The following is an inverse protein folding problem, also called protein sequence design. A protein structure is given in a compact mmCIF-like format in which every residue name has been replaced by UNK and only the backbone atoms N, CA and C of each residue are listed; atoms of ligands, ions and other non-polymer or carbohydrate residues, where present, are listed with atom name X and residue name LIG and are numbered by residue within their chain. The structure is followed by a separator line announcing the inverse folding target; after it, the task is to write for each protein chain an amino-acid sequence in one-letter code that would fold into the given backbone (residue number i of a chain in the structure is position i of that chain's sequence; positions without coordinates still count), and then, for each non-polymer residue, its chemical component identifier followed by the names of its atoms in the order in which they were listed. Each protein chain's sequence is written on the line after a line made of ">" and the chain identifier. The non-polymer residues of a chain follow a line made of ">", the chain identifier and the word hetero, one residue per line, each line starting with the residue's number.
data_IF_012590596999
#
_entry.id   IF_012590596999
#
_cell.length_a   1.000
_cell.length_b   1.000
_cell.length_c   1.000
_cell.angle_alpha   90.00
_cell.angle_beta   90.00
_cell.angle_gamma   90.00
#
_symmetry.space_group_name_H-M   'P 1'
#
loop_
_entity.id
_entity.type
_entity.pdbx_description
1 polymer ?
#
# COMPACT_ATOMS: atom_id res chain seq x y z
N UNK A 1 2.95 15.72 -77.49
CA UNK A 1 3.06 16.01 -76.28
C UNK A 1 1.71 16.30 -75.65
N UNK A 2 1.63 14.85 -74.17
CA UNK A 2 0.26 15.39 -73.72
C UNK A 2 0.05 16.23 -72.86
N UNK A 3 -0.76 17.16 -72.99
CA UNK A 3 -1.80 18.13 -72.34
C UNK A 3 -1.55 17.08 -70.61
N UNK A 4 -0.79 17.99 -69.86
CA UNK A 4 -1.27 17.74 -67.98
C UNK A 4 -2.34 18.55 -67.54
N UNK A 5 -3.80 17.78 -67.43
CA UNK A 5 -5.02 18.27 -67.10
C UNK A 5 -4.74 19.05 -65.82
N UNK A 6 -4.47 20.27 -65.82
CA UNK A 6 -4.22 21.17 -64.46
C UNK A 6 -5.44 20.85 -63.23
N UNK A 7 -6.54 20.57 -63.33
CA UNK A 7 -8.27 20.14 -62.86
C UNK A 7 -7.20 18.95 -61.83
N UNK A 8 -6.55 17.75 -62.67
CA UNK A 8 -6.27 16.80 -61.80
C UNK A 8 -5.05 16.91 -60.80
N UNK A 9 -4.11 18.26 -61.18
CA UNK A 9 -2.97 18.27 -60.16
C UNK A 9 -3.69 19.04 -58.87
N UNK A 10 -4.53 19.86 -59.13
CA UNK A 10 -4.78 20.74 -58.30
C UNK A 10 -5.63 19.72 -57.05
N UNK A 11 -6.14 18.89 -57.09
CA UNK A 11 -6.83 17.58 -56.67
C UNK A 11 -6.11 17.23 -55.91
N UNK A 12 -4.77 16.89 -56.00
CA UNK A 12 -3.84 16.30 -55.01
C UNK A 12 -3.41 16.62 -54.33
N UNK A 13 -2.80 17.87 -53.60
CA UNK A 13 -2.32 18.54 -52.71
C UNK A 13 -3.86 18.94 -51.81
N UNK A 14 -5.18 18.64 -52.27
CA UNK A 14 -6.05 19.48 -51.79
C UNK A 14 -7.06 18.13 -50.73
N UNK A 15 -6.26 16.82 -51.41
CA UNK A 15 -6.25 15.51 -50.78
C UNK A 15 -5.77 15.25 -49.79
N UNK A 16 -4.29 15.85 -50.03
CA UNK A 16 -3.11 15.13 -49.03
C UNK A 16 -3.38 15.88 -47.53
N UNK A 17 -3.68 17.09 -48.03
CA UNK A 17 -3.98 18.59 -46.36
C UNK A 17 -5.21 17.82 -45.99
N UNK A 18 -5.92 16.84 -46.16
CA UNK A 18 -7.38 16.62 -45.93
C UNK A 18 -6.62 15.42 -45.20
N UNK A 19 -5.59 14.41 -44.98
CA UNK A 19 -5.34 13.51 -44.18
C UNK A 19 -4.77 14.12 -42.55
N UNK A 20 -3.83 15.21 -43.36
CA UNK A 20 -3.14 15.11 -42.02
C UNK A 20 -3.69 16.20 -40.90
N UNK A 21 -5.17 16.81 -41.29
CA UNK A 21 -5.76 17.12 -40.43
C UNK A 21 -6.89 16.38 -39.62
N UNK A 22 -6.67 14.97 -40.12
CA UNK A 22 -7.81 14.23 -39.29
C UNK A 22 -6.93 13.59 -37.96
N UNK A 23 -5.88 13.18 -37.99
CA UNK A 23 -5.45 12.72 -36.96
C UNK A 23 -4.93 13.75 -35.94
N UNK A 24 -4.82 14.64 -35.91
CA UNK A 24 -5.03 15.50 -34.66
C UNK A 24 -6.38 15.99 -33.54
N UNK A 25 -6.82 15.78 -34.55
CA UNK A 25 -8.73 15.64 -33.77
C UNK A 25 -9.31 14.34 -33.26
N UNK A 26 -8.43 12.63 -33.33
CA UNK A 26 -8.89 11.87 -32.98
C UNK A 26 -7.46 11.57 -31.27
N UNK A 27 -6.64 12.02 -31.06
CA UNK A 27 -5.65 11.19 -30.86
C UNK A 27 -5.34 12.75 -29.53
N UNK A 28 -5.96 13.49 -29.81
CA UNK A 28 -6.04 14.62 -28.35
C UNK A 28 -6.59 14.89 -27.06
N UNK A 29 -7.88 14.50 -27.17
CA UNK A 29 -8.89 14.80 -26.28
C UNK A 29 -10.41 13.55 -26.39
N UNK A 30 -10.79 12.59 -25.95
CA UNK A 30 -11.55 11.91 -25.98
C UNK A 30 -12.57 12.18 -25.04
N UNK A 31 -12.61 13.59 -24.55
CA UNK A 31 -13.05 14.23 -23.33
C UNK A 31 -13.39 13.34 -22.12
N UNK A 32 -14.09 13.32 -21.82
CA UNK A 32 -14.91 12.65 -20.18
C UNK A 32 -15.10 11.50 -20.59
N UNK A 33 -14.65 10.34 -21.78
CA UNK A 33 -15.03 8.96 -22.47
C UNK A 33 -14.55 8.31 -21.56
N UNK A 34 -13.13 8.47 -20.89
CA UNK A 34 -12.13 7.89 -19.87
C UNK A 34 -12.11 7.90 -18.62
N UNK A 35 -12.94 9.13 -18.49
CA UNK A 35 -13.00 9.59 -16.93
C UNK A 35 -14.24 8.52 -16.02
N UNK A 36 -14.03 7.50 -15.52
CA UNK A 36 -14.90 6.59 -14.48
C UNK A 36 -15.64 8.03 -13.83
N UNK A 37 -16.84 7.97 -14.01
CA UNK A 37 -17.53 9.12 -12.76
C UNK A 37 -17.90 7.83 -11.63
N UNK A 38 -17.26 6.50 -11.35
CA UNK A 38 -17.60 5.69 -10.17
C UNK A 38 -16.34 5.81 -9.37
N UNK A 39 -14.93 6.58 -10.01
CA UNK A 39 -14.08 6.34 -9.30
C UNK A 39 -13.81 7.77 -8.58
N UNK A 40 -13.15 8.29 -7.55
CA UNK A 40 -12.69 9.37 -6.67
C UNK A 40 -11.33 9.92 -7.57
N UNK A 41 -11.51 11.17 -7.68
CA UNK A 41 -10.51 11.58 -8.63
C UNK A 41 -9.40 12.03 -7.59
N UNK A 42 -9.53 11.47 -6.20
CA UNK A 42 -8.51 11.91 -5.22
C UNK A 42 -8.78 10.54 -3.88
N UNK A 43 -7.66 10.37 -3.61
CA UNK A 43 -8.05 9.26 -2.64
C UNK A 43 -8.28 9.95 -1.18
N UNK A 44 -9.86 9.10 -0.88
CA UNK A 44 -10.53 9.24 0.70
C UNK A 44 -9.97 8.56 1.51
N UNK A 45 -8.73 9.42 2.10
CA UNK A 45 -7.73 9.00 2.83
C UNK A 45 -8.38 8.14 4.40
N UNK A 46 -9.63 8.80 4.63
CA UNK A 46 -10.50 8.32 5.66
C UNK A 46 -11.22 6.90 5.75
N UNK A 47 -11.62 6.50 4.64
CA UNK A 47 -11.64 5.01 3.58
C UNK A 47 -10.43 4.25 3.70
N UNK A 48 -9.18 4.83 3.14
CA UNK A 48 -7.96 4.37 3.33
C UNK A 48 -7.46 3.86 4.60
N UNK A 49 -7.61 4.54 5.54
CA UNK A 49 -7.47 4.49 7.05
C UNK A 49 -8.53 3.06 7.55
N UNK A 50 -9.91 3.12 7.52
CA UNK A 50 -10.41 2.56 7.71
C UNK A 50 -10.37 0.58 6.88
N UNK A 51 -10.15 0.87 5.81
CA UNK A 51 -9.73 -0.32 5.32
C UNK A 51 -8.79 -1.09 6.11
N UNK A 52 -7.82 -0.16 6.14
CA UNK A 52 -6.56 -0.63 6.26
C UNK A 52 -6.65 -1.14 7.85
N UNK A 53 -7.56 -0.68 8.64
CA UNK A 53 -7.75 -1.35 10.38
C UNK A 53 -8.94 -2.11 10.40
N UNK A 54 -9.88 -2.62 9.42
CA UNK A 54 -10.31 -3.66 8.69
C UNK A 54 -9.54 -5.28 8.77
N UNK A 55 -8.51 -4.67 8.06
CA UNK A 55 -7.64 -5.62 7.78
C UNK A 55 -6.46 -5.76 8.63
N UNK A 56 -6.33 -5.01 10.00
CA UNK A 56 -5.32 -5.30 11.27
C UNK A 56 -5.55 -6.85 11.81
N UNK A 57 -7.00 -7.18 11.83
CA UNK A 57 -7.29 -8.84 12.60
C UNK A 57 -6.36 -9.73 12.15
N UNK A 58 -6.71 -9.76 10.84
CA UNK A 58 -5.94 -10.32 10.13
C UNK A 58 -4.55 -10.60 10.33
N UNK A 59 -3.87 -10.06 10.76
CA UNK A 59 -2.66 -10.05 11.13
C UNK A 59 -1.91 -10.34 11.91
N UNK A 60 -3.05 -10.19 13.10
CA UNK A 60 -3.09 -10.40 14.73
C UNK A 60 -3.64 -12.10 14.53
N UNK A 61 -4.69 -12.60 13.66
CA UNK A 61 -4.86 -13.95 13.85
C UNK A 61 -4.46 -14.73 12.93
N UNK A 62 -2.86 -14.98 13.13
CA UNK A 62 -2.55 -15.86 11.55
C UNK A 62 -2.64 -17.23 12.26
N UNK A 63 -3.66 -18.05 12.45
CA UNK A 63 -3.88 -19.18 11.84
C UNK A 63 -2.92 -20.43 11.06
N UNK A 64 -2.83 -19.96 10.37
CA UNK A 64 -1.73 -20.79 9.27
C UNK A 64 -0.46 -21.22 10.38
N UNK A 65 -0.17 -20.29 11.34
CA UNK A 65 0.79 -20.08 11.84
C UNK A 65 0.85 -21.00 13.09
N UNK A 66 -0.30 -21.37 13.82
CA UNK A 66 -1.32 -22.08 14.70
C UNK A 66 -0.77 -23.41 13.93
N UNK A 67 -1.84 -23.94 13.05
CA UNK A 67 -1.63 -25.43 12.35
C UNK A 67 -0.25 -25.55 11.89
N UNK A 68 0.63 -24.88 11.64
CA UNK A 68 2.25 -25.54 11.39
C UNK A 68 2.95 -25.74 12.84
N UNK A 69 2.77 -25.19 14.01
CA UNK A 69 3.11 -25.20 15.12
C UNK A 69 2.00 -26.60 16.05
N UNK A 70 1.12 -26.89 15.12
CA UNK A 70 0.38 -27.92 15.80
C UNK A 70 -0.48 -27.73 16.91
N UNK A 71 -0.69 -26.25 16.86
CA UNK A 71 -1.62 -25.69 18.40
C UNK A 71 -3.63 -26.07 17.40
N UNK A 72 -3.64 -26.29 16.56
CA UNK A 72 -4.57 -26.12 15.95
C UNK A 72 -4.64 -27.21 14.87
N UNK A 73 -5.82 -27.87 14.38
CA UNK A 73 -5.55 -28.99 13.61
C UNK A 73 -6.91 -28.71 12.75
N UNK A 74 -7.03 -29.21 11.25
CA UNK A 74 -7.86 -29.29 10.77
C UNK A 74 -8.74 -30.98 10.57
N UNK A 75 -9.72 -30.55 10.56
CA UNK A 75 -10.85 -31.49 10.61
C UNK A 75 -11.45 -32.48 9.67
N UNK A 76 -12.05 -31.40 8.57
CA UNK A 76 -12.35 -32.25 6.91
C UNK A 76 -10.83 -31.97 5.73
N UNK A 77 -9.89 -31.02 5.83
CA UNK A 77 -9.42 -31.08 5.01
C UNK A 77 -7.77 -30.89 5.64
N UNK A 78 -6.92 -31.88 5.85
CA UNK A 78 -6.04 -31.10 7.02
C UNK A 78 -4.89 -31.25 6.10
N UNK A 79 -4.38 -30.42 4.96
CA UNK A 79 -3.36 -30.28 3.74
C UNK A 79 -2.65 -29.34 4.71
N UNK A 80 -3.20 -28.25 5.22
CA UNK A 80 -2.18 -27.26 5.63
C UNK A 80 -1.69 -27.61 6.92
N UNK A 81 -2.26 -28.80 7.69
CA UNK A 81 -1.77 -28.88 9.12
C UNK A 81 -0.66 -29.78 8.72
N UNK A 82 -0.66 -30.64 7.87
CA UNK A 82 0.29 -31.29 7.26
C UNK A 82 1.39 -31.30 6.14
N UNK A 83 1.63 -29.71 6.33
CA UNK A 83 2.52 -28.89 5.62
C UNK A 83 2.59 -29.03 4.11
N UNK A 84 0.95 -29.16 3.19
CA UNK A 84 0.68 -29.20 1.92
C UNK A 84 1.61 -28.20 1.21
N UNK A 85 1.31 -27.17 1.40
CA UNK A 85 1.81 -25.55 1.33
C UNK A 85 3.02 -25.42 2.04
N UNK A 86 4.30 -26.08 1.33
CA UNK A 86 5.90 -25.70 1.86
C UNK A 86 6.17 -24.02 1.81
N UNK A 87 6.00 -23.22 1.20
CA UNK A 87 5.98 -21.90 0.97
C UNK A 87 4.96 -20.95 0.70
N UNK A 88 4.94 -20.09 1.97
CA UNK A 88 3.62 -19.07 2.02
C UNK A 88 4.42 -17.59 1.30
N UNK A 89 3.48 -16.95 0.29
CA UNK A 89 3.97 -15.46 -0.27
C UNK A 89 3.85 -15.00 1.09
N UNK A 90 4.47 -13.35 0.62
CA UNK A 90 4.63 -12.48 1.32
C UNK A 90 4.26 -11.46 0.33
N UNK A 91 4.00 -11.30 -1.07
CA UNK A 91 4.08 -10.12 -1.28
C UNK A 91 2.76 -9.44 -1.74
N UNK A 92 1.99 -10.33 -1.68
CA UNK A 92 0.27 -9.45 -1.18
C UNK A 92 0.12 -8.75 -0.37
N UNK A 93 1.03 -8.39 0.63
CA UNK A 93 0.92 -7.42 1.73
C UNK A 93 1.32 -6.38 1.23
N UNK A 94 2.33 -6.09 0.32
CA UNK A 94 3.08 -5.12 -0.09
C UNK A 94 1.75 -4.16 -1.33
N UNK A 95 1.01 -4.66 -1.78
CA UNK A 95 -0.05 -4.10 -2.62
C UNK A 95 -1.34 -3.58 -1.97
N UNK A 96 -1.75 -3.99 -1.44
CA UNK A 96 -2.36 -3.65 -0.48
C UNK A 96 -2.65 -2.89 0.73
N UNK A 97 -3.29 -2.96 2.07
CA UNK A 97 -3.05 -2.45 3.28
C UNK A 97 -1.59 -1.46 3.21
N UNK A 98 -0.65 -2.32 3.18
CA UNK A 98 0.69 -1.49 3.33
C UNK A 98 1.04 -0.08 2.27
N UNK A 99 0.76 -0.42 1.16
CA UNK A 99 0.36 0.88 0.15
C UNK A 99 -0.61 1.43 0.52
N UNK A 100 -1.73 1.18 1.36
CA UNK A 100 -2.52 2.22 1.16
C UNK A 100 -2.15 3.10 2.42
N UNK A 101 -1.73 3.11 4.21
CA UNK A 101 -0.77 3.18 4.66
C UNK A 101 0.26 4.35 4.19
N UNK A 102 0.83 3.96 3.29
CA UNK A 102 2.18 4.70 2.50
C UNK A 102 1.64 5.46 2.01
N UNK A 103 0.65 5.67 1.09
CA UNK A 103 -0.26 6.73 0.42
C UNK A 103 -0.78 7.73 1.95
N UNK A 104 -1.25 7.30 3.00
CA UNK A 104 -1.96 8.29 4.05
C UNK A 104 -0.68 8.87 4.14
N UNK A 105 0.95 8.32 4.43
CA UNK A 105 1.85 8.60 4.93
C UNK A 105 2.16 9.91 4.18
N UNK A 106 2.29 10.04 2.91
CA UNK A 106 2.80 11.02 2.06
C UNK A 106 1.76 11.78 1.61
N UNK A 107 0.37 11.81 1.64
CA UNK A 107 -0.42 12.41 0.95
C UNK A 107 -1.40 12.59 1.98
N UNK A 108 -1.66 12.40 3.40
CA UNK A 108 -2.45 12.35 3.98
C UNK A 108 -2.63 13.75 4.86
N UNK A 109 -4.20 14.10 5.55
CA UNK A 109 -4.27 15.61 5.28
C UNK A 109 -4.41 16.40 6.54
N UNK A 110 -3.10 15.45 7.89
CA UNK A 110 -3.13 16.29 9.14
C UNK A 110 -1.88 15.02 9.65
N UNK A 111 -1.00 15.31 10.41
CA UNK A 111 -0.10 14.77 11.08
C UNK A 111 -0.98 13.76 11.86
N UNK A 112 -2.02 14.36 12.23
CA UNK A 112 -2.12 12.79 13.84
C UNK A 112 -2.52 11.53 12.78
N UNK A 113 -3.49 11.33 11.51
CA UNK A 113 -3.22 10.06 10.53
C UNK A 113 -2.45 10.13 9.92
N UNK A 114 -1.20 10.60 9.93
CA UNK A 114 0.11 10.09 9.38
C UNK A 114 1.00 9.36 10.55
N UNK A 115 0.54 9.50 11.38
CA UNK A 115 1.01 9.06 12.95
C UNK A 115 0.28 7.75 13.06
N UNK A 116 -0.98 7.51 12.73
CA UNK A 116 -1.53 6.23 13.53
C UNK A 116 -0.98 5.81 11.62
N UNK A 117 -1.08 5.64 10.52
CA UNK A 117 -0.74 5.12 9.66
C UNK A 117 0.58 4.40 9.83
N UNK A 118 1.53 5.53 10.33
CA UNK A 118 3.44 4.53 10.51
C UNK A 118 3.09 3.98 11.79
N UNK A 119 2.40 4.10 13.27
CA UNK A 119 1.97 2.61 13.71
C UNK A 119 1.56 1.42 13.43
N UNK A 120 0.55 1.45 12.36
CA UNK A 120 0.02 0.56 11.50
C UNK A 120 0.85 -0.21 10.72
N UNK A 121 1.69 0.63 10.04
CA UNK A 121 2.20 0.18 8.77
C UNK A 121 3.87 -0.72 9.81
N UNK A 122 4.65 -0.24 10.99
CA UNK A 122 5.15 -0.77 11.78
C UNK A 122 4.60 -2.14 12.09
N UNK A 123 3.27 -2.16 12.73
CA UNK A 123 2.75 -3.11 12.96
C UNK A 123 2.31 -4.42 12.15
N UNK A 124 1.87 -4.29 10.95
CA UNK A 124 2.09 -5.05 9.90
C UNK A 124 3.77 -5.53 9.15
N UNK A 125 4.50 -4.99 9.18
CA UNK A 125 6.38 -4.82 8.87
C UNK A 125 6.84 -6.06 10.14
N UNK A 126 6.26 -5.98 11.65
CA UNK A 126 6.32 -6.54 12.52
C UNK A 126 6.50 -7.90 11.89
N UNK A 127 4.79 -8.20 12.17
CA UNK A 127 4.33 -9.30 12.13
C UNK A 127 4.88 -9.84 10.79
N UNK A 128 5.12 -9.39 9.50
CA UNK A 128 5.96 -9.98 8.03
C UNK A 128 7.11 -10.38 8.69
N UNK A 129 8.33 -9.56 9.21
CA UNK A 129 9.74 -10.40 9.38
C UNK A 129 9.52 -11.28 10.52
N UNK A 130 8.75 -11.17 11.44
CA UNK A 130 8.70 -12.47 12.36
C UNK A 130 7.96 -13.77 11.99
N UNK A 131 7.34 -13.62 10.49
CA UNK A 131 6.74 -14.80 10.08
C UNK A 131 7.66 -15.25 8.89
N UNK A 132 8.59 -14.36 8.24
CA UNK A 132 9.23 -14.41 6.93
C UNK A 132 10.93 -14.41 7.12
N UNK A 133 11.12 -13.95 8.19
CA UNK A 133 12.26 -12.87 8.60
C UNK A 133 12.97 -11.85 7.44
N UNK A 134 13.79 -11.88 7.11
CA UNK A 134 13.96 -11.00 6.16
C UNK A 134 13.14 -10.87 4.81
N UNK A 135 13.06 -9.68 5.28
CA UNK A 135 12.22 -9.28 3.63
C UNK A 135 12.13 -7.48 3.01
N UNK A 136 11.76 -6.74 1.81
CA UNK A 136 11.87 -5.77 1.83
C UNK A 136 11.44 -5.00 2.77
N UNK A 137 12.00 -3.96 3.10
CA UNK A 137 11.89 -2.27 3.74
C UNK A 137 12.06 -1.65 3.90
N UNK A 138 13.02 -1.34 4.16
CA UNK A 138 13.78 0.28 3.82
C UNK A 138 13.45 0.40 2.23
N UNK A 139 13.48 0.24 1.47
CA UNK A 139 12.97 0.27 0.30
C UNK A 139 11.54 -0.11 -0.48
N UNK A 140 10.69 -0.49 0.51
CA UNK A 140 9.71 -1.09 0.13
C UNK A 140 8.83 -0.07 0.16
N UNK A 141 7.85 -0.13 -0.82
CA UNK A 141 6.88 1.58 -1.34
C UNK A 141 7.08 2.39 -2.01
N UNK A 142 8.26 2.20 -2.52
CA UNK A 142 8.94 3.54 -2.50
C UNK A 142 8.66 3.53 -4.55
N UNK A 143 8.14 2.67 -5.09
CA UNK A 143 8.12 2.63 -7.01
C UNK A 143 9.42 1.79 -6.85
N UNK A 144 10.06 1.33 -6.23
CA UNK A 144 11.19 0.19 -6.79
C UNK A 144 10.24 -1.25 -7.09
N UNK A 145 10.65 -1.55 -8.54
CA UNK A 145 10.27 -2.40 -8.43
C UNK A 145 10.92 -3.89 -8.05
N UNK A 146 12.58 -3.42 -7.75
CA UNK A 146 13.26 -4.64 -7.37
C UNK A 146 14.11 -4.35 -5.48
N UNK A 147 13.37 -4.01 -5.01
CA UNK A 147 13.61 -3.42 -3.49
C UNK A 147 14.63 -4.65 -3.13
N UNK A 148 15.74 -4.15 -2.48
CA UNK A 148 16.46 -5.11 -1.39
C UNK A 148 15.58 -5.87 -0.54
N UNK A 149 16.14 -7.13 0.31
CA UNK A 149 15.69 -7.46 1.47
C UNK A 149 16.88 -6.65 1.93
N UNK A 150 16.44 -6.39 3.30
CA UNK A 150 16.90 -6.27 4.73
C UNK A 150 16.94 -7.34 5.87
N UNK A 151 17.70 -7.25 6.01
CA UNK A 151 17.65 -7.92 7.82
C UNK A 151 17.07 -7.83 8.82
N UNK A 152 16.59 -8.96 9.38
CA UNK A 152 15.06 -8.91 10.41
C UNK A 152 15.82 -7.81 11.59
N UNK A 153 17.30 -7.80 11.76
CA UNK A 153 17.66 -7.20 12.67
C UNK A 153 17.33 -5.51 12.63
N UNK A 154 18.23 -5.62 11.34
CA UNK A 154 17.84 -4.54 10.85
C UNK A 154 16.55 -3.28 10.39
N UNK A 155 15.62 -4.76 10.47
CA UNK A 155 13.94 -4.09 10.36
C UNK A 155 13.15 -3.74 11.75
N UNK A 156 13.98 -4.54 12.79
CA UNK A 156 13.57 -4.55 14.17
C UNK A 156 14.17 -2.98 14.61
N UNK A 157 15.59 -2.37 14.08
CA UNK A 157 15.97 -0.99 14.23
C UNK A 157 14.98 -0.08 13.79
N UNK A 158 14.67 -0.27 12.56
CA UNK A 158 14.06 0.52 11.72
C UNK A 158 12.36 1.11 12.28
N UNK A 159 12.12 -0.12 13.05
CA UNK A 159 10.58 -0.25 13.07
C UNK A 159 10.44 0.87 14.86
N UNK A 160 11.49 0.21 15.57
CA UNK A 160 11.41 0.80 17.19
C UNK A 160 11.29 2.44 16.37
N UNK A 161 12.40 2.82 15.58
CA UNK A 161 12.81 4.38 15.73
C UNK A 161 11.63 4.87 14.66
N UNK A 162 11.10 4.08 14.23
CA UNK A 162 9.68 4.60 13.39
C UNK A 162 8.64 4.88 14.41
N UNK A 163 8.21 3.72 15.06
CA UNK A 163 7.13 3.99 16.11
C UNK A 163 7.68 4.99 16.90
N UNK A 164 8.91 5.04 17.99
CA UNK A 164 9.48 6.36 18.16
C UNK A 164 8.53 7.88 16.98
N UNK A 165 9.05 7.84 16.43
CA UNK A 165 9.15 8.75 15.05
C UNK A 165 7.29 9.52 15.22
N UNK A 166 6.77 7.94 14.91
CA UNK A 166 5.50 7.90 14.92
C UNK A 166 4.48 8.57 16.43
N UNK A 167 4.59 7.82 17.45
CA UNK A 167 4.21 8.31 18.60
C UNK A 167 4.41 10.04 19.03
N UNK A 168 5.96 10.32 18.66
CA UNK A 168 5.90 11.87 18.76
C UNK A 168 4.96 12.88 17.60
N UNK A 169 4.93 12.26 16.43
CA UNK A 169 3.77 13.06 15.58
C UNK A 169 3.10 13.06 16.05
N UNK A 170 1.95 11.90 16.69
CA UNK A 170 0.34 12.00 17.31
C UNK A 170 0.70 13.32 18.74
N UNK A 171 -0.63 14.16 18.74
CA UNK A 171 -0.81 15.08 19.40
C UNK A 171 -0.30 16.58 18.23
N UNK A 172 0.22 16.60 17.29
CA UNK A 172 0.00 17.94 16.14
C UNK A 172 -1.44 18.01 16.02
N UNK A 173 -2.01 18.46 14.88
CA UNK A 173 -3.60 19.24 14.32
C UNK A 173 -4.31 18.42 13.57
N UNK A 174 -5.44 17.89 13.69
CA UNK A 174 -6.44 17.67 12.62
C UNK A 174 -6.84 16.34 13.21
N UNK A 175 -8.04 15.79 12.99
CA UNK A 175 -8.61 14.84 13.60
C UNK A 175 -8.29 13.70 12.68
N UNK A 176 -8.63 12.36 13.69
CA UNK A 176 -8.22 11.03 12.78
C UNK A 176 -9.46 10.54 12.30
N UNK A 177 -9.82 10.61 10.78
CA UNK A 177 -10.95 10.38 10.41
C UNK A 177 -11.35 8.83 9.50
N UNK A 178 -12.18 8.15 10.38
CA UNK A 178 -12.03 7.05 9.66
C UNK A 178 -11.67 5.92 10.25
N UNK A 179 -11.30 6.26 11.83
CA UNK A 179 -10.85 5.55 12.76
C UNK A 179 -11.77 5.07 13.62
N UNK A 180 -11.96 3.40 13.16
CA UNK A 180 -12.84 2.64 13.78
C UNK A 180 -12.70 1.58 15.14
N UNK A 181 -11.43 1.99 15.48
CA UNK A 181 -10.84 1.54 16.85
C UNK A 181 -11.05 2.19 17.85
N UNK A 182 -10.79 3.50 18.04
CA UNK A 182 -10.75 4.31 19.14
C UNK A 182 -11.09 5.87 18.79
N UNK A 183 -11.64 5.96 17.72
CA UNK A 183 -12.55 6.99 17.56
C UNK A 183 -12.21 8.45 17.58
N UNK A 184 -10.74 8.64 16.82
CA UNK A 184 -9.73 9.27 16.48
C UNK A 184 -9.08 9.79 17.80
N UNK A 185 -9.33 8.95 18.64
CA UNK A 185 -8.76 9.08 20.45
C UNK A 185 -6.81 9.08 19.78
N UNK A 186 -6.71 10.35 20.01
CA UNK A 186 -4.52 10.57 19.98
C UNK A 186 -4.25 9.75 21.14
N UNK A 187 -4.43 10.18 22.49
CA UNK A 187 -3.77 9.83 23.09
C UNK A 187 -3.63 7.97 23.52
N UNK A 188 -5.63 7.25 23.04
CA UNK A 188 -5.32 5.70 23.14
C UNK A 188 -4.34 5.31 21.54
N UNK A 189 -3.99 6.08 20.86
CA UNK A 189 -2.97 5.85 19.79
C UNK A 189 -1.81 5.74 20.50
N UNK A 190 -1.12 6.83 20.88
CA UNK A 190 -0.07 7.04 21.66
C UNK A 190 0.42 5.87 22.65
N UNK A 191 -0.71 5.49 23.38
CA UNK A 191 -0.52 3.99 24.30
C UNK A 191 -0.39 3.30 23.47
N UNK A 192 -1.04 3.09 22.09
CA UNK A 192 -0.97 1.54 21.45
C UNK A 192 0.59 1.62 20.68
N UNK A 193 1.10 2.50 20.10
CA UNK A 193 2.26 3.07 19.59
C UNK A 193 3.45 2.47 20.54
N UNK A 194 3.70 2.67 21.81
CA UNK A 194 4.20 2.69 22.85
C UNK A 194 4.17 1.65 23.61
N UNK A 195 3.14 0.51 23.62
CA UNK A 195 3.21 -0.77 23.71
C UNK A 195 3.71 -1.50 22.65
N UNK A 196 3.43 -1.45 21.37
CA UNK A 196 4.03 -1.91 20.32
C UNK A 196 5.41 -1.82 20.04
N UNK A 197 5.98 -0.59 20.48
CA UNK A 197 7.18 -0.59 20.93
C UNK A 197 7.82 -1.37 22.11
N UNK A 198 7.42 -1.40 22.97
CA UNK A 198 7.75 -1.97 24.68
C UNK A 198 8.12 -3.77 24.27
N UNK A 199 6.84 -4.12 23.36
CA UNK A 199 6.73 -5.62 23.01
C UNK A 199 7.99 -6.06 21.78
N UNK A 200 8.17 -5.27 20.85
CA UNK A 200 9.64 -5.65 19.85
C UNK A 200 10.73 -5.31 20.63
N UNK A 201 10.81 -4.20 21.69
CA UNK A 201 11.81 -3.95 22.59
C UNK A 201 12.61 -5.70 23.26
N UNK A 202 11.20 -5.82 23.92
CA UNK A 202 11.09 -7.09 24.74
C UNK A 202 11.77 -8.37 24.15
N UNK A 203 11.24 -8.50 22.58
CA UNK A 203 11.33 -9.78 21.80
C UNK A 203 12.94 -9.56 21.36
N UNK A 204 13.82 -8.64 21.01
CA UNK A 204 14.55 -8.26 20.66
C UNK A 204 16.04 -8.26 22.09
N UNK A 205 15.41 -8.50 23.35
CA UNK A 205 16.40 -8.00 23.98
C UNK A 205 17.37 -9.36 24.45
N UNK A 206 17.55 -10.07 23.74
CA UNK A 206 18.11 -11.55 24.19
C UNK A 206 19.36 -11.66 22.85
N UNK A 207 19.02 -10.67 22.18
CA UNK A 207 19.70 -10.59 20.64
C UNK A 207 20.91 -9.68 20.28
#
# INVERSE_FOLDING_TARGET
>A
MKTINIKKLAVLPLALGLIFTSCKRYSSDFGDTNVNPGVTGSPLFNALLTNSLVAIPGYAAQTRGGLYCQYFSETQYPDVSQYSIPQINFEGNYSGVLNDLQNIINNGPNDNMKGVSRILKAYIFSTITDSWGDVPYSQALSGNGTPAFDRQSDIYTGLLTELTAAVNQLGGTGAITGDIVYGGNVAKWQKFGNSLRLRLAIQISKK
#
